data_IF_708570515530
#
_entry.id   IF_708570515530
#
_cell.length_a   1.000
_cell.length_b   1.000
_cell.length_c   1.000
_cell.angle_alpha   90.00
_cell.angle_beta   90.00
_cell.angle_gamma   90.00
#
_symmetry.space_group_name_H-M   'P 1'
#
loop_
_entity.id
_entity.type
_entity.pdbx_description
1 polymer ?
#
# COMPACT_ATOMS: atom_id res chain seq x y z
N UNK A 1 -0.37 -39.90 3.07
CA UNK A 1 -0.51 -40.16 1.70
C UNK A 1 -0.03 -39.11 0.82
N UNK A 2 -0.73 -38.33 0.44
CA UNK A 2 -0.91 -37.12 -0.21
C UNK A 2 0.52 -36.21 0.32
N UNK A 3 0.91 -36.04 1.31
CA UNK A 3 2.24 -35.01 1.41
C UNK A 3 2.80 -36.11 1.53
N UNK A 4 2.84 -36.65 1.70
CA UNK A 4 4.63 -37.97 1.97
C UNK A 4 4.33 -38.43 0.52
N UNK A 5 3.97 -37.66 -0.51
CA UNK A 5 3.86 -38.25 -2.19
C UNK A 5 4.85 -37.08 -2.37
N UNK A 6 4.45 -35.42 -2.40
CA UNK A 6 4.20 -34.56 -2.69
C UNK A 6 6.11 -34.50 -1.96
N UNK A 7 6.59 -35.03 -0.61
CA UNK A 7 7.88 -34.65 0.37
C UNK A 7 8.60 -35.49 -1.02
N UNK A 8 8.41 -37.06 -1.80
CA UNK A 8 9.02 -37.79 -2.13
C UNK A 8 9.19 -36.89 -3.93
N UNK A 9 8.59 -36.65 -4.43
CA UNK A 9 7.87 -36.20 -5.70
C UNK A 9 8.64 -34.71 -5.63
N UNK A 10 7.93 -33.82 -5.38
CA UNK A 10 8.66 -32.78 -4.98
C UNK A 10 9.60 -31.48 -4.49
N UNK A 11 9.69 -32.21 -3.32
CA UNK A 11 10.36 -31.66 -2.30
C UNK A 11 11.10 -32.45 -1.91
N UNK A 12 11.78 -33.59 -2.15
CA UNK A 12 12.87 -34.56 -1.72
C UNK A 12 14.02 -34.44 -0.99
N UNK A 13 14.37 -33.34 -1.42
CA UNK A 13 15.56 -32.67 -0.37
C UNK A 13 15.43 -31.21 0.58
N UNK A 14 13.82 -30.95 1.00
CA UNK A 14 13.50 -30.78 2.11
C UNK A 14 13.46 -31.19 3.08
N UNK A 15 13.28 -31.24 4.59
CA UNK A 15 12.78 -32.31 5.66
C UNK A 15 11.00 -32.14 5.90
N UNK A 16 11.11 -33.30 5.65
CA UNK A 16 9.75 -33.47 5.86
C UNK A 16 8.39 -32.61 6.99
N UNK A 17 9.29 -32.38 7.91
CA UNK A 17 8.73 -31.10 9.06
C UNK A 17 8.50 -30.15 8.37
N UNK A 18 9.60 -29.62 7.52
CA UNK A 18 9.61 -28.17 7.07
C UNK A 18 8.06 -28.05 6.00
N UNK A 19 8.15 -29.22 5.14
CA UNK A 19 6.95 -29.65 4.32
C UNK A 19 5.68 -29.68 5.10
N UNK A 20 5.25 -30.36 5.98
CA UNK A 20 4.34 -30.63 6.27
C UNK A 20 3.49 -29.37 7.12
N UNK A 21 4.76 -28.85 7.70
CA UNK A 21 4.58 -27.22 8.90
C UNK A 21 4.16 -26.11 8.00
N UNK A 22 5.09 -26.45 6.30
CA UNK A 22 4.17 -24.98 5.97
C UNK A 22 2.98 -25.24 4.97
N UNK A 23 2.94 -26.61 4.50
CA UNK A 23 1.90 -26.79 4.07
C UNK A 23 0.34 -26.58 4.93
N UNK A 24 0.43 -26.62 6.09
CA UNK A 24 -0.44 -27.01 6.88
C UNK A 24 -0.75 -25.53 7.76
N UNK A 25 0.23 -24.39 7.11
CA UNK A 25 0.06 -23.02 7.77
C UNK A 25 -0.44 -22.13 6.47
N UNK A 26 -0.68 -22.97 4.85
CA UNK A 26 -1.46 -22.53 4.07
C UNK A 26 -2.88 -23.24 4.44
N UNK A 27 -3.02 -24.36 4.50
CA UNK A 27 -4.08 -25.02 4.31
C UNK A 27 -4.84 -24.92 5.95
N UNK A 28 -4.60 -24.37 6.70
CA UNK A 28 -5.39 -24.27 8.09
C UNK A 28 -6.29 -23.53 8.00
N UNK A 29 -6.41 -21.91 7.31
CA UNK A 29 -6.74 -20.83 7.54
C UNK A 29 -8.33 -21.31 6.33
N UNK A 30 -7.70 -21.62 5.20
CA UNK A 30 -9.11 -22.09 4.38
C UNK A 30 -9.67 -22.78 4.62
N UNK A 31 -9.37 -24.09 5.30
CA UNK A 31 -10.17 -25.57 6.06
C UNK A 31 -10.85 -24.20 6.88
N UNK A 32 -10.43 -23.54 7.49
CA UNK A 32 -11.07 -22.84 8.50
C UNK A 32 -12.78 -22.18 7.87
N UNK A 33 -12.44 -21.18 7.15
CA UNK A 33 -13.02 -20.51 6.41
C UNK A 33 -14.07 -21.06 5.62
N UNK A 34 -13.57 -22.38 5.19
CA UNK A 34 -14.55 -23.48 4.26
C UNK A 34 -15.68 -23.85 5.28
N UNK A 35 -15.21 -23.70 6.22
CA UNK A 35 -16.11 -24.42 7.55
C UNK A 35 -17.10 -23.20 8.06
N UNK A 36 -16.97 -21.72 8.22
CA UNK A 36 -17.09 -20.60 8.32
C UNK A 36 -18.72 -20.54 7.72
N UNK A 37 -19.85 -20.21 9.47
CA UNK A 37 -21.52 -19.48 8.89
C UNK A 37 -21.09 -18.19 7.94
N UNK A 38 -21.89 -18.15 6.72
CA UNK A 38 -21.76 -17.52 6.11
C UNK A 38 -22.63 -16.36 5.87
N UNK A 39 -22.92 -15.10 6.65
CA UNK A 39 -23.92 -14.41 6.70
C UNK A 39 -24.97 -14.29 5.45
N UNK A 40 -26.17 -14.57 4.97
CA UNK A 40 -27.01 -13.89 3.67
C UNK A 40 -26.72 -12.62 3.35
N UNK A 41 -26.46 -12.39 2.15
CA UNK A 41 -27.18 -11.08 1.69
C UNK A 41 -27.31 -10.95 0.32
N UNK A 42 -27.34 -9.43 -0.39
CA UNK A 42 -28.15 -9.70 -1.55
C UNK A 42 -26.45 -9.26 -2.55
N UNK A 43 -25.61 -9.24 -2.03
CA UNK A 43 -23.91 -8.90 -2.54
C UNK A 43 -23.08 -8.94 -1.41
N UNK A 44 -21.67 -9.67 -1.91
CA UNK A 44 -20.68 -9.63 -1.40
C UNK A 44 -19.84 -8.98 -1.79
N UNK A 45 -19.04 -8.01 -0.89
CA UNK A 45 -17.60 -7.37 -1.22
C UNK A 45 -16.71 -7.51 -0.54
N UNK A 46 -15.49 -7.93 -1.56
CA UNK A 46 -14.13 -8.56 -0.55
C UNK A 46 -13.54 -6.71 -1.01
N UNK A 47 -12.57 -6.57 -0.52
CA UNK A 47 -11.50 -5.16 -0.33
C UNK A 47 -9.72 -5.93 -0.39
N UNK A 48 -9.77 -7.15 -0.82
CA UNK A 48 -8.78 -8.11 -0.83
C UNK A 48 -9.17 -9.29 -1.42
N UNK A 49 -7.95 -10.06 -2.40
CA UNK A 49 -8.00 -11.31 -3.21
C UNK A 49 -7.14 -12.29 -1.87
N UNK A 50 -7.26 -12.25 -1.01
CA UNK A 50 -6.23 -12.58 0.19
C UNK A 50 -7.14 -13.67 0.94
N UNK A 51 -7.58 -13.89 2.36
CA UNK A 51 -8.39 -14.73 2.66
C UNK A 51 -9.80 -14.39 2.43
N UNK A 52 -9.98 -13.30 3.30
CA UNK A 52 -11.39 -12.02 2.82
C UNK A 52 -12.06 -12.57 1.65
N UNK A 53 -11.14 -12.34 0.71
CA UNK A 53 -11.56 -12.41 -0.82
C UNK A 53 -11.95 -14.22 -1.02
N UNK A 54 -11.28 -14.99 -0.64
CA UNK A 54 -11.56 -16.49 -0.49
C UNK A 54 -12.81 -16.20 0.02
N UNK A 55 -13.19 -16.20 1.30
CA UNK A 55 -14.43 -16.31 2.13
C UNK A 55 -15.44 -15.33 1.59
N UNK A 56 -15.86 -14.10 0.63
CA UNK A 56 -16.31 -13.48 0.08
C UNK A 56 -16.88 -14.66 -1.51
N UNK A 57 -15.72 -15.14 -1.92
CA UNK A 57 -15.88 -16.37 -2.90
C UNK A 57 -16.94 -16.97 -2.63
N UNK A 58 -16.76 -17.65 -0.98
CA UNK A 58 -17.11 -18.88 -0.97
C UNK A 58 -18.80 -18.55 -0.56
N UNK A 59 -19.18 -17.11 -0.44
CA UNK A 59 -20.33 -16.64 -0.05
C UNK A 59 -20.99 -16.47 -1.37
N UNK A 60 -20.58 -15.89 -2.00
CA UNK A 60 -20.70 -15.78 -3.57
C UNK A 60 -21.20 -17.20 -4.36
N UNK A 61 -20.50 -18.28 -3.91
CA UNK A 61 -20.65 -19.54 -4.66
C UNK A 61 -22.08 -20.46 -4.32
N UNK A 62 -21.86 -20.18 -2.72
CA UNK A 62 -22.82 -21.01 -2.06
C UNK A 62 -24.38 -20.31 -2.27
N UNK A 63 -24.30 -18.85 -2.13
CA UNK A 63 -25.80 -18.53 -1.83
C UNK A 63 -26.24 -17.83 -3.75
N UNK A 64 -25.60 -18.30 -4.67
CA UNK A 64 -25.56 -18.10 -6.09
C UNK A 64 -25.77 -16.11 -6.30
N UNK A 65 -25.30 -15.15 -5.21
CA UNK A 65 -25.64 -13.61 -5.26
C UNK A 65 -23.76 -12.99 -5.64
N UNK A 66 -23.95 -11.83 -6.08
CA UNK A 66 -22.81 -11.31 -7.06
C UNK A 66 -21.57 -10.71 -5.68
N UNK A 67 -20.20 -10.91 -6.16
CA UNK A 67 -19.21 -10.65 -5.93
C UNK A 67 -18.73 -9.66 -6.53
N UNK A 68 -18.12 -8.36 -5.87
CA UNK A 68 -17.39 -6.85 -5.84
C UNK A 68 -16.30 -7.19 -4.96
N UNK A 69 -15.15 -6.92 -6.10
CA UNK A 69 -13.88 -6.99 -5.34
C UNK A 69 -13.53 -5.54 -5.94
N UNK A 70 -12.97 -4.87 -4.63
CA UNK A 70 -11.94 -3.80 -4.58
C UNK A 70 -10.77 -4.11 -4.22
N UNK A 71 -9.64 -3.47 -5.20
CA UNK A 71 -8.40 -3.24 -4.08
C UNK A 71 -7.56 -2.36 -4.69
N UNK A 72 -7.02 -2.08 -3.04
CA UNK A 72 -6.08 -0.36 -2.91
C UNK A 72 -4.94 -0.61 -3.43
N UNK A 73 -4.38 -1.94 -3.42
CA UNK A 73 -3.35 -2.15 -4.15
C UNK A 73 -3.00 -3.28 -4.42
N UNK A 74 -2.47 -4.01 -5.19
CA UNK A 74 -2.12 -5.03 -5.98
C UNK A 74 -1.76 -5.84 -4.66
N UNK A 75 -2.90 -6.91 -3.89
CA UNK A 75 -2.67 -7.71 -2.53
C UNK A 75 -1.58 -8.98 -3.00
N UNK A 76 -1.39 -9.61 -3.94
CA UNK A 76 -0.26 -10.65 -4.33
C UNK A 76 0.97 -9.99 -4.61
N UNK A 77 0.95 -8.95 -4.85
CA UNK A 77 2.44 -8.54 -5.04
C UNK A 77 3.02 -7.89 -3.65
N UNK A 78 2.17 -7.33 -2.96
CA UNK A 78 2.38 -6.79 -1.28
C UNK A 78 3.19 -8.20 -0.61
N UNK A 79 1.97 -9.09 -0.94
CA UNK A 79 2.49 -10.59 -0.45
C UNK A 79 3.50 -11.07 -0.84
N UNK A 80 4.14 -11.03 -2.20
CA UNK A 80 5.28 -11.58 -2.25
C UNK A 80 6.47 -10.54 -1.87
N UNK A 81 6.13 -9.61 -1.84
CA UNK A 81 7.32 -8.26 -1.27
C UNK A 81 7.70 -9.03 0.19
N UNK A 82 6.35 -8.82 1.09
CA UNK A 82 6.60 -9.23 2.39
C UNK A 82 7.33 -11.39 2.48
N UNK A 83 6.69 -12.14 1.85
CA UNK A 83 7.21 -13.42 1.97
C UNK A 83 8.62 -12.99 1.72
N UNK A 84 9.35 -12.70 0.54
CA UNK A 84 11.06 -12.51 0.14
C UNK A 84 11.79 -11.96 1.80
N UNK A 85 10.84 -10.67 2.53
CA UNK A 85 11.75 -10.07 3.24
C UNK A 85 11.45 -10.86 5.10
N UNK A 86 10.21 -11.95 4.63
CA UNK A 86 10.02 -12.41 5.93
C UNK A 86 11.18 -13.77 6.77
N UNK A 87 11.64 -13.40 7.90
CA UNK A 87 12.94 -14.35 8.60
C UNK A 87 12.08 -15.45 8.71
N UNK A 88 10.41 -15.87 8.83
CA UNK A 88 9.89 -16.71 9.69
C UNK A 88 9.51 -17.51 8.85
N UNK A 89 9.76 -17.48 6.86
CA UNK A 89 9.71 -18.20 6.12
C UNK A 89 11.00 -18.81 5.69
N UNK A 90 10.93 -20.57 5.34
CA UNK A 90 12.01 -20.98 5.05
C UNK A 90 12.37 -20.13 3.47
N UNK A 91 13.64 -20.11 3.59
CA UNK A 91 13.67 -19.35 1.78
C UNK A 91 13.15 -20.41 0.96
N UNK A 92 13.65 -22.17 1.18
CA UNK A 92 13.25 -22.86 0.13
C UNK A 92 11.96 -23.41 -0.19
N UNK A 93 10.90 -22.52 1.01
CA UNK A 93 9.24 -22.48 0.95
C UNK A 93 8.58 -21.38 0.19
N UNK A 94 9.40 -20.40 0.13
CA UNK A 94 9.09 -18.80 -0.46
C UNK A 94 8.34 -18.90 -1.38
N UNK A 95 8.60 -19.48 -2.75
CA UNK A 95 8.32 -20.02 -3.96
C UNK A 95 6.53 -20.89 -3.53
N UNK A 96 6.37 -21.20 -2.95
CA UNK A 96 5.28 -22.11 -2.13
C UNK A 96 4.13 -21.56 -1.87
N UNK A 97 4.93 -20.33 -0.77
CA UNK A 97 3.36 -19.33 -0.37
C UNK A 97 3.34 -18.05 -1.47
N UNK A 98 4.44 -17.94 -2.32
CA UNK A 98 3.92 -16.83 -3.06
C UNK A 98 3.02 -17.78 -3.91
N UNK A 99 3.34 -18.83 -5.03
CA UNK A 99 2.19 -19.55 -6.03
C UNK A 99 0.96 -19.98 -4.86
N UNK A 100 0.68 -19.62 -3.69
CA UNK A 100 -0.18 -20.13 -2.66
C UNK A 100 -0.94 -18.85 -2.78
N UNK A 101 -0.40 -17.82 -2.98
CA UNK A 101 -1.37 -16.19 -3.12
C UNK A 101 -1.83 -16.12 -4.21
N UNK A 102 -0.94 -16.39 -5.18
CA UNK A 102 -1.32 -16.25 -6.49
C UNK A 102 -2.12 -16.82 -6.86
N UNK A 103 -2.81 -18.39 -6.54
CA UNK A 103 -3.75 -18.97 -6.79
C UNK A 103 -4.96 -18.62 -5.60
N UNK A 104 -4.65 -17.83 -5.03
CA UNK A 104 -5.85 -17.39 -3.87
C UNK A 104 -6.79 -16.50 -4.96
N UNK A 105 -5.65 -15.47 -5.55
CA UNK A 105 -5.98 -14.76 -6.29
C UNK A 105 -6.89 -15.03 -7.64
N UNK A 106 -6.21 -15.93 -8.12
CA UNK A 106 -6.72 -16.32 -9.46
C UNK A 106 -8.44 -16.79 -9.55
N UNK A 107 -8.79 -17.65 -8.06
CA UNK A 107 -9.94 -17.96 -7.37
C UNK A 107 -10.73 -16.72 -7.34
N UNK A 108 -10.01 -15.86 -6.65
CA UNK A 108 -10.95 -14.17 -6.64
C UNK A 108 -11.50 -13.83 -8.38
N UNK A 109 -10.35 -13.56 -8.95
CA UNK A 109 -10.79 -12.91 -10.01
C UNK A 109 -11.55 -13.66 -10.95
N UNK A 110 -11.41 -14.73 -10.89
CA UNK A 110 -12.09 -15.75 -11.17
C UNK A 110 -13.98 -15.77 -11.03
N UNK A 111 -13.86 -15.51 -10.13
CA UNK A 111 -15.01 -15.30 -9.62
C UNK A 111 -15.87 -14.35 -9.42
N UNK A 112 -15.52 -13.05 -9.22
CA UNK A 112 -15.61 -11.26 -9.39
C UNK A 112 -16.47 -11.31 -10.32
N UNK A 113 -17.50 -10.72 -9.99
CA UNK A 113 -18.82 -10.18 -11.39
C UNK A 113 -18.15 -8.74 -11.48
N UNK A 114 -17.38 -7.96 -10.61
CA UNK A 114 -16.35 -6.34 -10.95
C UNK A 114 -15.83 -6.62 -9.92
N UNK A 115 -14.26 -6.36 -11.14
CA UNK A 115 -13.38 -5.71 -9.60
C UNK A 115 -12.39 -4.47 -10.05
N UNK A 116 -12.52 -3.70 -9.36
CA UNK A 116 -12.02 -2.15 -8.96
C UNK A 116 -10.83 -2.56 -8.34
N UNK A 117 -9.60 -1.38 -8.80
CA UNK A 117 -8.90 -0.53 -9.11
C UNK A 117 -9.17 0.97 -8.57
N UNK A 118 -8.24 1.27 -8.02
CA UNK A 118 -7.99 2.98 -7.72
C UNK A 118 -7.55 3.80 -8.61
N UNK A 119 -6.54 3.04 -9.68
CA UNK A 119 -5.95 4.28 -11.06
C UNK A 119 -5.26 2.97 -12.16
N UNK A 120 -5.23 2.97 -13.26
CA UNK A 120 -5.72 2.70 -14.50
C UNK A 120 -4.16 2.03 -14.68
N UNK A 121 -3.03 1.99 -13.87
CA UNK A 121 -1.83 0.98 -13.85
C UNK A 121 -2.07 -0.36 -13.23
N UNK A 122 -3.24 0.06 -12.12
CA UNK A 122 -3.52 -0.84 -11.28
C UNK A 122 -3.97 -2.28 -11.82
N UNK A 123 -5.61 -1.17 -12.55
CA UNK A 123 -6.12 -2.39 -13.69
C UNK A 123 -5.33 -3.01 -14.56
N UNK A 124 -4.37 -2.39 -15.38
CA UNK A 124 -3.37 -3.57 -16.35
C UNK A 124 -2.62 -4.50 -15.30
N UNK A 125 -2.39 -4.18 -13.61
CA UNK A 125 -1.44 -5.37 -13.13
C UNK A 125 -2.88 -6.53 -12.84
N UNK A 126 -3.80 -5.69 -12.87
CA UNK A 126 -5.05 -6.97 -12.51
C UNK A 126 -5.46 -8.06 -14.05
N UNK A 127 -5.29 -7.28 -15.21
CA UNK A 127 -5.56 -8.12 -16.66
C UNK A 127 -4.59 -8.71 -16.94
N UNK A 128 -3.25 -8.06 -16.73
CA UNK A 128 -1.86 -8.79 -16.43
C UNK A 128 -1.80 -10.46 -15.87
N UNK A 129 -2.47 -10.31 -15.05
CA UNK A 129 -2.75 -11.87 -13.71
C UNK A 129 -4.23 -12.32 -13.95
N UNK A 130 -4.78 -12.08 -15.28
CA UNK A 130 -5.40 -12.94 -15.43
C UNK A 130 -7.30 -12.38 -15.35
N UNK A 131 -7.05 -11.25 -14.65
CA UNK A 131 -8.76 -10.58 -15.11
C UNK A 131 -9.24 -10.64 -15.93
N UNK A 132 -10.34 -10.97 -16.29
CA UNK A 132 -11.07 -9.95 -17.64
C UNK A 132 -11.42 -8.63 -17.63
N UNK A 133 -10.90 -8.06 -18.80
CA UNK A 133 -10.80 -6.49 -18.56
C UNK A 133 -12.30 -5.95 -18.82
N UNK A 134 -13.07 -6.94 -18.97
CA UNK A 134 -14.78 -6.35 -19.21
C UNK A 134 -15.47 -5.91 -17.29
N UNK A 135 -14.69 -6.79 -16.79
CA UNK A 135 -15.04 -7.04 -15.09
C UNK A 135 -14.12 -5.81 -14.55
N UNK A 136 -13.01 -5.19 -14.86
CA UNK A 136 -12.25 -4.25 -14.10
C UNK A 136 -12.62 -3.08 -14.13
N UNK A 137 -13.28 -1.99 -13.40
CA UNK A 137 -13.16 -0.68 -13.46
C UNK A 137 -12.07 -0.21 -12.71
N UNK A 138 -11.90 1.20 -13.28
CA UNK A 138 -11.17 2.15 -12.30
C UNK A 138 -12.01 3.34 -11.59
N UNK A 139 -11.85 3.07 -10.24
CA UNK A 139 -12.63 3.96 -9.54
C UNK A 139 -11.90 4.72 -8.68
N UNK A 140 -11.14 5.96 -8.61
CA UNK A 140 -10.42 6.30 -7.58
C UNK A 140 -11.10 7.00 -5.95
N UNK A 141 -10.10 6.86 -5.29
CA UNK A 141 -10.32 7.34 -3.62
C UNK A 141 -10.76 8.86 -4.04
N UNK A 142 -11.92 9.29 -3.12
CA UNK A 142 -12.46 10.12 -3.01
C UNK A 142 -11.81 11.10 -1.34
N UNK A 143 -11.69 12.31 -1.48
CA UNK A 143 -11.64 13.62 -0.55
C UNK A 143 -13.17 14.39 -0.30
N UNK A 144 -12.63 15.08 0.78
CA UNK A 144 -13.61 16.12 0.72
C UNK A 144 -13.35 17.49 0.39
N UNK A 145 -13.20 17.65 -0.87
CA UNK A 145 -13.09 18.36 -1.79
C UNK A 145 -13.04 19.46 -0.78
N UNK A 146 -14.50 20.20 -0.74
CA UNK A 146 -14.95 21.19 0.43
C UNK A 146 -14.07 21.82 0.88
N UNK A 147 -13.47 20.47 2.17
CA UNK A 147 -12.73 21.06 3.35
C UNK A 147 -11.80 21.11 2.96
N UNK A 148 -10.99 20.79 1.93
CA UNK A 148 -9.18 21.10 1.51
C UNK A 148 -8.94 22.86 0.79
N UNK A 149 -10.40 22.78 -0.45
CA UNK A 149 -10.43 23.69 -1.15
C UNK A 149 -10.33 25.36 -0.73
N UNK A 150 -11.14 24.85 0.41
CA UNK A 150 -11.48 26.76 1.14
C UNK A 150 -9.75 26.88 2.20
N UNK A 151 -9.18 25.95 2.34
CA UNK A 151 -7.98 26.31 2.76
C UNK A 151 -6.87 27.57 2.66
N UNK A 152 -7.19 28.75 3.05
CA UNK A 152 -6.64 29.68 2.66
C UNK A 152 -4.74 29.62 2.59
N UNK A 153 -4.02 30.07 2.14
CA UNK A 153 -2.38 30.06 1.98
C UNK A 153 -1.99 31.81 2.88
N UNK A 154 -1.16 30.59 3.95
CA UNK A 154 -0.36 32.01 4.71
C UNK A 154 0.88 31.75 4.92
N UNK A 155 1.33 32.96 4.15
CA UNK A 155 2.70 32.96 3.82
C UNK A 155 3.52 33.66 5.66
N UNK A 156 4.76 32.94 5.80
CA UNK A 156 5.50 33.42 6.75
C UNK A 156 7.13 34.13 6.62
N UNK A 157 7.21 34.24 4.92
CA UNK A 157 8.86 34.42 4.72
C UNK A 157 9.31 33.28 4.48
N UNK A 158 9.18 32.09 4.71
CA UNK A 158 9.68 30.84 4.78
C UNK A 158 9.37 29.96 3.21
N UNK A 159 10.30 29.46 2.87
CA UNK A 159 9.54 28.64 2.03
C UNK A 159 9.15 27.26 2.74
N UNK A 160 8.00 26.58 2.69
CA UNK A 160 7.51 25.48 4.06
C UNK A 160 7.68 24.46 2.81
N UNK A 161 7.98 23.50 2.83
CA UNK A 161 7.78 22.09 2.14
C UNK A 161 7.35 21.06 3.31
N UNK A 162 5.93 20.64 3.08
CA UNK A 162 5.04 19.75 3.80
C UNK A 162 5.30 17.84 3.27
N UNK A 163 5.35 17.31 3.91
CA UNK A 163 5.52 15.88 4.36
C UNK A 163 4.21 15.08 4.90
N UNK A 164 2.74 14.88 4.31
CA UNK A 164 2.36 14.21 4.79
C UNK A 164 2.50 12.31 5.12
N UNK A 165 3.10 11.82 5.98
CA UNK A 165 4.02 10.65 5.92
C UNK A 165 3.92 10.16 7.16
N UNK A 166 3.12 8.75 7.61
CA UNK A 166 4.25 7.73 8.35
C UNK A 166 5.59 7.90 8.47
N UNK A 167 5.90 7.92 9.76
CA UNK A 167 7.48 6.94 9.82
C UNK A 167 7.59 5.69 9.88
N UNK A 168 7.94 5.37 8.85
CA UNK A 168 7.99 4.21 8.27
C UNK A 168 9.04 3.55 6.92
N UNK A 169 9.74 2.81 6.68
CA UNK A 169 10.84 2.51 5.68
C UNK A 169 10.47 2.86 3.97
N UNK A 170 8.95 2.27 4.05
CA UNK A 170 8.16 2.08 2.78
C UNK A 170 7.48 3.75 2.28
N UNK A 171 8.49 4.86 3.12
CA UNK A 171 7.72 6.18 2.81
C UNK A 171 9.11 6.57 2.22
N UNK A 172 10.20 6.05 2.73
CA UNK A 172 11.44 6.66 2.36
C UNK A 172 11.41 7.55 2.74
N UNK A 173 11.78 8.24 3.83
CA UNK A 173 12.17 9.46 4.68
C UNK A 173 13.50 9.96 4.64
N UNK A 174 14.47 8.85 4.81
CA UNK A 174 15.68 9.22 4.43
C UNK A 174 16.19 9.48 3.18
N UNK A 175 15.76 9.34 1.92
CA UNK A 175 16.00 10.07 0.92
C UNK A 175 15.31 11.60 0.98
N UNK A 176 13.77 11.60 1.66
CA UNK A 176 13.36 13.13 1.81
C UNK A 176 14.43 13.95 2.43
N UNK A 177 15.13 13.45 3.99
CA UNK A 177 16.33 14.34 4.13
C UNK A 177 17.03 14.66 3.82
N UNK A 178 17.93 13.51 2.42
CA UNK A 178 19.03 13.86 1.74
C UNK A 178 18.50 15.11 0.99
N UNK A 179 17.64 15.10 0.40
CA UNK A 179 16.47 15.95 -0.64
C UNK A 179 16.95 16.87 -0.28
N UNK A 180 16.09 17.19 1.21
CA UNK A 180 16.63 18.58 1.90
C UNK A 180 17.19 19.01 2.60
N UNK A 181 18.64 18.22 2.59
CA UNK A 181 19.53 18.81 2.90
C UNK A 181 20.05 19.60 1.69
N UNK A 182 20.42 18.79 0.33
CA UNK A 182 20.63 19.80 -0.92
C UNK A 182 19.98 20.93 -0.84
N UNK A 183 18.67 20.89 -0.79
CA UNK A 183 18.07 22.24 -0.82
C UNK A 183 18.04 23.42 0.41
N UNK A 184 18.06 22.79 1.18
CA UNK A 184 18.72 23.59 2.24
C UNK A 184 19.93 24.13 2.62
N UNK A 185 21.16 23.81 2.11
CA UNK A 185 22.71 24.40 1.15
C UNK A 185 22.48 25.12 0.45
N UNK A 186 21.44 25.14 0.02
CA UNK A 186 21.11 26.57 -1.28
C UNK A 186 20.16 27.39 -0.67
N UNK A 187 19.24 27.21 0.27
CA UNK A 187 17.93 28.04 0.34
C UNK A 187 17.99 28.42 1.77
N UNK A 188 18.55 29.62 2.46
CA UNK A 188 18.63 29.21 4.23
C UNK A 188 17.34 29.52 4.54
N UNK A 189 15.65 30.39 3.56
CA UNK A 189 14.75 30.80 4.01
C UNK A 189 13.74 29.32 3.92
N UNK A 190 14.33 27.89 3.48
CA UNK A 190 13.35 26.97 3.46
C UNK A 190 13.11 26.00 4.91
N UNK A 191 11.96 25.32 4.80
CA UNK A 191 11.60 24.39 6.07
C UNK A 191 11.12 23.30 5.76
N UNK A 192 11.51 21.80 5.98
CA UNK A 192 10.85 21.09 5.91
C UNK A 192 9.94 20.15 6.86
N UNK A 193 8.56 19.82 6.90
CA UNK A 193 7.54 19.51 7.77
C UNK A 193 7.72 18.20 7.52
N UNK A 194 7.62 17.35 8.15
CA UNK A 194 7.10 15.81 8.16
C UNK A 194 5.77 15.77 9.09
N UNK A 195 4.94 15.44 8.77
CA UNK A 195 3.36 15.35 9.38
C UNK A 195 3.17 14.07 9.29
N UNK A 196 3.41 13.61 10.97
CA UNK A 196 2.53 11.60 10.98
C UNK A 196 3.08 11.19 11.70
N UNK A 197 2.56 10.39 11.92
CA UNK A 197 2.72 8.85 13.21
C UNK A 197 3.94 8.35 13.40
N UNK A 198 4.85 7.79 14.33
CA UNK A 198 5.71 6.40 14.14
C UNK A 198 5.12 5.22 14.32
N UNK A 199 5.10 5.22 12.87
CA UNK A 199 4.49 3.50 12.99
C UNK A 199 5.98 2.46 13.07
N UNK A 200 7.22 2.72 12.57
CA UNK A 200 8.31 1.94 13.01
C UNK A 200 9.59 2.76 14.21
N UNK A 201 9.31 2.62 14.90
CA UNK A 201 10.20 2.94 16.03
C UNK A 201 11.83 2.75 15.99
N UNK A 202 12.23 1.75 14.86
CA UNK A 202 13.48 1.55 15.09
C UNK A 202 13.86 2.96 13.65
N UNK A 203 13.19 2.46 12.42
CA UNK A 203 13.66 3.75 11.65
C UNK A 203 13.12 5.00 11.38
N UNK A 204 12.75 5.28 12.48
CA UNK A 204 12.06 6.65 13.03
C UNK A 204 13.58 7.67 13.95
N UNK A 205 14.19 6.74 14.91
CA UNK A 205 15.34 6.90 14.82
C UNK A 205 16.31 6.84 14.40
N UNK A 206 16.25 6.24 13.15
CA UNK A 206 17.59 6.17 12.61
C UNK A 206 17.16 7.65 11.30
N UNK A 207 16.10 8.02 11.18
CA UNK A 207 15.74 9.81 10.82
C UNK A 207 16.22 10.63 11.70
N UNK A 208 15.68 10.33 12.72
CA UNK A 208 15.78 11.35 14.30
C UNK A 208 17.57 11.35 14.07
N UNK A 209 18.38 11.13 13.87
CA UNK A 209 19.71 10.19 13.84
C UNK A 209 20.37 10.82 12.33
N UNK A 210 19.68 10.99 11.71
CA UNK A 210 20.22 11.26 10.41
C UNK A 210 20.00 13.03 10.15
N UNK A 211 19.09 13.15 10.39
CA UNK A 211 18.83 14.97 10.76
C UNK A 211 19.88 15.30 11.73
N UNK A 212 19.90 14.76 13.14
CA UNK A 212 21.19 15.25 13.74
C UNK A 212 22.45 15.32 13.38
N UNK A 213 23.48 14.06 12.31
CA UNK A 213 24.22 14.16 12.24
C UNK A 213 24.43 15.19 10.85
N UNK A 214 23.87 15.54 10.16
CA UNK A 214 23.55 16.50 8.75
C UNK A 214 23.23 17.83 9.57
N UNK A 215 22.85 18.04 10.70
CA UNK A 215 22.75 19.67 11.66
C UNK A 215 21.29 20.31 10.98
N UNK A 216 20.44 19.50 10.79
CA UNK A 216 19.18 20.53 9.72
C UNK A 216 18.19 20.83 10.75
N UNK A 217 18.68 21.86 11.69
CA UNK A 217 17.69 22.40 12.15
C UNK A 217 16.58 23.09 12.13
N UNK A 218 16.12 23.11 10.62
CA UNK A 218 15.31 23.83 10.22
C UNK A 218 13.62 22.29 9.02
N UNK A 219 14.35 21.42 9.82
CA UNK A 219 13.37 19.95 9.38
C UNK A 219 12.75 19.33 10.81
N UNK A 220 11.86 19.95 10.50
CA UNK A 220 10.87 19.32 11.78
C UNK A 220 9.84 18.44 11.85
N UNK A 221 9.41 17.42 12.62
CA UNK A 221 8.92 16.63 12.73
C UNK A 221 7.96 16.75 14.10
N UNK A 222 6.65 17.21 13.36
CA UNK A 222 5.61 17.54 14.06
C UNK A 222 4.67 16.20 14.78
N UNK A 223 5.39 15.01 14.59
CA UNK A 223 4.34 14.05 15.05
C UNK A 223 2.72 13.91 14.83
N UNK A 224 2.08 13.61 14.62
CA UNK A 224 0.84 13.21 14.44
C UNK A 224 -0.44 14.63 14.31
N UNK A 225 -0.85 15.36 13.59
CA UNK A 225 -1.28 16.82 13.29
C UNK A 225 -1.96 16.93 12.61
N UNK A 226 -3.41 17.70 12.94
CA UNK A 226 -4.64 18.24 11.49
C UNK A 226 -3.58 19.03 10.69
N UNK A 227 -3.93 17.85 9.30
CA UNK A 227 -3.10 17.96 8.12
C UNK A 227 -3.27 19.78 7.52
N UNK A 228 -5.10 20.01 7.99
CA UNK A 228 -5.36 21.10 7.49
C UNK A 228 -4.85 22.62 7.95
N UNK A 229 -4.35 22.52 9.13
CA UNK A 229 -3.62 23.54 10.15
C UNK A 229 -2.54 23.57 9.21
N UNK A 230 -1.89 22.79 8.61
CA UNK A 230 -0.46 22.94 8.13
C UNK A 230 -0.83 23.44 6.65
N UNK A 231 -1.57 22.37 5.82
CA UNK A 231 -1.64 22.83 4.61
C UNK A 231 -1.55 24.55 4.01
N UNK A 232 -1.98 25.32 5.25
CA UNK A 232 -2.53 26.99 5.15
C UNK A 232 -1.23 27.56 5.15
N UNK A 233 0.32 27.05 5.75
CA UNK A 233 1.26 27.28 5.64
C UNK A 233 2.54 26.64 4.86
N UNK A 234 1.93 25.51 4.17
CA UNK A 234 2.76 24.75 2.88
C UNK A 234 2.93 25.60 1.72
N UNK A 235 4.06 26.04 1.20
CA UNK A 235 4.26 26.55 -0.39
C UNK A 235 3.96 25.33 -1.27
N UNK A 236 4.63 23.74 -0.99
CA UNK A 236 4.22 22.72 -1.92
C UNK A 236 4.37 21.60 -0.94
N UNK A 237 3.92 20.32 -1.71
CA UNK A 237 4.22 19.02 -0.39
C UNK A 237 5.14 18.19 -1.43
N UNK A 238 5.85 16.81 -0.49
CA UNK A 238 6.59 16.35 -0.99
C UNK A 238 6.31 14.44 -0.87
N UNK A 239 6.50 14.14 -1.45
CA UNK A 239 6.02 12.17 -1.05
C UNK A 239 7.60 11.50 -2.05
N UNK A 240 8.18 10.55 -0.98
CA UNK A 240 9.37 10.00 -1.77
C UNK A 240 8.96 8.58 -1.36
N UNK A 241 7.95 8.34 -1.17
CA UNK A 241 7.65 6.72 -1.19
C UNK A 241 8.43 6.13 -1.94
N UNK A 242 8.48 4.24 -1.87
CA UNK A 242 9.17 3.89 -2.26
C UNK A 242 7.77 2.81 -3.23
N UNK A 243 6.87 2.60 -2.67
CA UNK A 243 5.47 1.96 -3.29
C UNK A 243 4.18 3.08 -2.51
N UNK A 244 3.16 3.40 -3.23
CA UNK A 244 1.92 3.93 -2.90
C UNK A 244 0.57 2.98 -3.99
N UNK A 245 -0.23 3.02 -3.03
CA UNK A 245 -1.27 2.81 -4.54
C UNK A 245 -1.75 4.15 -4.74
N UNK A 246 -2.79 4.69 -4.21
CA UNK A 246 -3.07 5.92 -4.70
C UNK A 246 -3.23 7.14 -3.11
N UNK A 247 -1.99 7.80 -3.28
CA UNK A 247 -1.81 8.80 -1.70
C UNK A 247 -2.95 9.64 -1.78
N UNK A 248 -3.34 9.87 -0.42
CA UNK A 248 -4.71 10.54 -0.13
C UNK A 248 -3.90 11.65 0.35
N UNK A 249 -2.80 11.74 1.14
CA UNK A 249 -1.99 13.09 0.85
C UNK A 249 -2.09 13.83 -0.07
N UNK A 250 -1.87 13.61 -1.30
CA UNK A 250 -1.05 13.82 -2.87
C UNK A 250 -2.97 14.86 -2.89
N UNK A 251 -3.84 13.71 -3.08
CA UNK A 251 -5.31 14.04 -3.74
C UNK A 251 -5.36 15.40 -2.54
N UNK A 252 -4.98 15.32 -1.20
CA UNK A 252 -5.82 16.90 -0.55
C UNK A 252 -4.55 17.69 -0.49
N UNK A 253 -3.54 17.75 -1.09
CA UNK A 253 -2.76 18.84 -0.97
C UNK A 253 -3.12 19.09 -2.50
N UNK A 254 -3.13 18.68 -3.36
CA UNK A 254 -3.82 19.57 -5.02
C UNK A 254 -5.48 20.03 -4.81
N UNK A 255 -5.96 19.43 -3.61
CA UNK A 255 -7.11 20.00 -3.64
C UNK A 255 -7.34 21.48 -2.68
N UNK A 256 -6.32 21.31 -1.56
CA UNK A 256 -5.49 22.64 -1.13
C UNK A 256 -4.99 23.55 -2.15
N UNK A 257 -4.77 23.44 -3.42
CA UNK A 257 -4.13 24.53 -4.36
C UNK A 257 -2.54 24.45 -4.39
N UNK A 258 -2.12 23.06 -3.48
CA UNK A 258 -0.41 23.46 -2.94
C UNK A 258 0.08 21.85 -4.49
N UNK A 259 1.04 22.93 -4.97
CA UNK A 259 2.09 22.11 -6.13
C UNK A 259 2.15 20.31 -5.07
N UNK A 260 2.70 19.66 -5.99
CA UNK A 260 3.50 18.11 -5.33
C UNK A 260 4.42 17.86 -5.76
N UNK A 261 5.38 17.28 -5.24
CA UNK A 261 6.87 16.60 -6.05
C UNK A 261 6.62 15.66 -5.18
N UNK A 262 6.34 14.42 -6.44
CA UNK A 262 6.48 12.75 -5.59
C UNK A 262 7.42 12.39 -6.41
N UNK A 263 8.04 10.74 -6.10
CA UNK A 263 8.57 9.85 -6.54
C UNK A 263 7.20 8.92 -7.43
N UNK A 264 8.12 8.66 -8.83
CA UNK A 264 6.87 8.22 -9.81
C UNK A 264 6.30 6.47 -8.98
N UNK A 265 5.54 6.43 -8.86
CA UNK A 265 4.99 5.65 -7.50
C UNK A 265 2.94 5.66 -7.38
N UNK A 266 2.59 3.73 -7.74
CA UNK A 266 1.19 4.18 -7.45
C UNK A 266 0.53 4.89 -9.15
N UNK A 267 -0.47 5.84 -8.42
CA UNK A 267 -1.23 6.61 -9.30
C UNK A 267 -0.19 8.04 -9.38
N UNK A 268 1.22 8.25 -8.71
CA UNK A 268 1.16 10.05 -9.13
C UNK A 268 1.39 10.35 -10.20
N UNK A 269 1.95 9.78 -11.08
CA UNK A 269 2.35 10.00 -12.48
C UNK A 269 1.00 10.28 -12.91
N UNK A 270 -0.10 9.59 -12.81
CA UNK A 270 -1.75 9.84 -13.41
C UNK A 270 -2.34 11.16 -12.74
N UNK A 271 -1.95 11.14 -11.61
CA UNK A 271 -2.27 12.82 -10.57
C UNK A 271 -1.80 14.16 -11.17
N UNK A 272 -0.80 13.66 -11.31
CA UNK A 272 0.33 14.77 -11.45
C UNK A 272 0.43 15.21 -12.84
N UNK A 273 0.10 14.28 -14.26
CA UNK A 273 1.02 14.52 -15.33
C UNK A 273 -0.81 15.45 -15.86
N UNK A 274 -0.22 16.12 -16.94
CA UNK A 274 -0.88 17.04 -17.41
C UNK A 274 -1.75 18.46 -16.86
N UNK A 275 -1.22 18.31 -15.78
CA UNK A 275 -1.67 19.50 -14.58
C UNK A 275 -0.56 20.78 -14.46
N UNK A 276 -0.13 21.35 -15.15
CA UNK A 276 0.74 22.75 -15.21
C UNK A 276 -0.34 23.76 -14.62
#
# INVERSE_FOLDING_TARGET
QMIQQLCTERYAMQPMSDVFHTIRSMLFPLLTLLSSDIPIADAYHAISTGYGGILATLASVRTKKPLLLTEHGIYTREREEEIIRADWILPSMRKQWIDFFYTLSDAVYSKADCITSLFSKAREIQIDMGCDPEKCRVISNGIDYEAFSTIPHEGDGFINIGAAVRMAPIKDIKTMIYAFYEVSAQMPNVRLYVMGGVDDKAYANECYDLVRKLKLDNLIFTGRVDIKQYLRRMDFMILTSISEGQPLSVLEAMAAGKACVTTDVGCCRELLEGRE
#
